data_IF_207815813496
#
_entry.id   IF_207815813496
#
_cell.length_a   1.000
_cell.length_b   1.000
_cell.length_c   1.000
_cell.angle_alpha   90.00
_cell.angle_beta   90.00
_cell.angle_gamma   90.00
#
_symmetry.space_group_name_H-M   'P 1'
#
loop_
_entity.id
_entity.type
_entity.pdbx_description
1 polymer ?
#
# COMPACT_ATOMS: atom_id res chain seq x y z
N UNK A 1 21.66 -3.64 -2.30
CA UNK A 1 20.65 -2.92 -0.96
C UNK A 1 18.94 -3.23 -0.74
N UNK A 2 19.25 -4.78 -1.72
CA UNK A 2 18.11 -5.52 -2.03
C UNK A 2 17.22 -6.90 -1.38
N UNK A 3 18.62 -7.55 -0.55
CA UNK A 3 18.46 -8.77 0.27
C UNK A 3 17.54 -8.13 1.53
N UNK A 4 17.98 -6.82 2.05
CA UNK A 4 17.37 -6.99 3.67
C UNK A 4 15.97 -6.78 4.04
N UNK A 5 15.30 -6.18 2.85
CA UNK A 5 14.06 -5.69 2.37
C UNK A 5 13.26 -7.06 1.93
N UNK A 6 13.63 -8.17 1.68
CA UNK A 6 13.14 -9.85 0.97
C UNK A 6 12.55 -10.39 2.47
N UNK A 7 13.45 -10.18 3.53
CA UNK A 7 13.45 -10.78 5.10
C UNK A 7 12.25 -10.84 6.05
N UNK A 8 12.23 -9.55 5.98
CA UNK A 8 10.71 -8.96 6.88
C UNK A 8 9.55 -9.28 6.29
N UNK A 9 9.08 -9.01 4.77
CA UNK A 9 7.70 -9.67 4.21
C UNK A 9 7.47 -10.68 3.99
N UNK A 10 8.70 -11.60 3.45
CA UNK A 10 8.83 -13.20 3.71
C UNK A 10 7.82 -14.21 5.00
N UNK A 11 8.66 -13.27 6.00
CA UNK A 11 7.95 -13.64 7.28
C UNK A 11 6.28 -13.66 7.77
N UNK A 12 5.38 -12.06 7.43
CA UNK A 12 4.34 -11.80 7.40
C UNK A 12 3.57 -12.75 6.11
N UNK A 13 4.15 -13.09 5.15
CA UNK A 13 3.76 -14.11 4.09
C UNK A 13 3.84 -15.68 4.81
N UNK A 14 4.94 -15.70 5.38
CA UNK A 14 5.03 -17.00 5.94
C UNK A 14 3.42 -17.56 7.08
N UNK A 15 3.62 -16.20 7.84
CA UNK A 15 2.65 -16.27 8.90
C UNK A 15 1.31 -16.24 8.53
N UNK A 16 1.04 -15.57 7.88
CA UNK A 16 0.03 -15.77 6.96
C UNK A 16 -0.58 -16.92 5.84
N UNK A 17 -0.23 -17.46 5.26
CA UNK A 17 0.23 -18.67 4.61
C UNK A 17 -0.21 -20.10 5.95
N UNK A 18 0.48 -20.16 7.21
CA UNK A 18 1.05 -20.75 7.62
C UNK A 18 -0.46 -20.81 8.45
N UNK A 19 -1.18 -19.23 8.72
CA UNK A 19 -2.02 -19.73 9.94
C UNK A 19 -3.80 -20.04 8.76
N UNK A 20 -3.34 -19.59 7.74
CA UNK A 20 -4.65 -20.05 6.52
C UNK A 20 -4.58 -21.39 6.40
N UNK A 21 -3.31 -22.17 6.18
CA UNK A 21 -2.84 -23.51 6.15
C UNK A 21 -3.57 -24.55 7.56
N UNK A 22 -3.46 -23.07 8.56
CA UNK A 22 -3.60 -24.32 9.87
C UNK A 22 -5.23 -24.44 9.83
N UNK A 23 -5.83 -23.18 9.61
CA UNK A 23 -7.46 -23.26 9.75
C UNK A 23 -7.80 -24.05 8.64
N UNK A 24 -7.51 -24.32 7.59
CA UNK A 24 -7.95 -25.23 6.58
C UNK A 24 -7.70 -26.86 6.73
N UNK A 25 -6.16 -27.05 7.48
CA UNK A 25 -5.75 -28.40 7.84
C UNK A 25 -6.75 -28.60 9.46
N UNK A 26 -7.03 -27.52 10.27
CA UNK A 26 -8.05 -27.81 11.41
C UNK A 26 -9.54 -27.86 10.55
N UNK A 27 -10.14 -26.99 9.95
CA UNK A 27 -11.17 -27.30 8.88
C UNK A 27 -11.63 -29.04 8.33
N UNK A 28 -10.43 -29.04 7.69
CA UNK A 28 -10.01 -30.89 7.19
C UNK A 28 -10.51 -31.98 7.98
N UNK A 29 -9.73 -31.84 9.26
CA UNK A 29 -9.45 -32.81 10.19
C UNK A 29 -10.52 -32.86 11.31
N UNK A 30 -11.01 -31.66 11.76
CA UNK A 30 -12.38 -31.79 12.64
C UNK A 30 -13.52 -32.83 12.17
N UNK A 31 -13.64 -33.06 10.76
CA UNK A 31 -15.03 -34.48 10.99
C UNK A 31 -13.81 -35.74 11.36
N UNK A 32 -13.04 -35.95 11.19
CA UNK A 32 -11.91 -36.92 11.68
C UNK A 32 -11.44 -37.17 12.58
N UNK A 33 -11.97 -36.30 13.87
CA UNK A 33 -11.70 -36.41 15.29
C UNK A 33 -13.55 -36.79 15.73
N UNK A 34 -13.84 -37.83 15.92
CA UNK A 34 -14.90 -38.53 16.28
C UNK A 34 -15.64 -37.88 17.73
N UNK A 35 -15.48 -36.92 17.60
CA UNK A 35 -15.90 -36.23 18.84
C UNK A 35 -16.64 -35.54 18.41
N UNK A 36 -18.11 -35.96 19.21
CA UNK A 36 -19.54 -35.08 19.51
C UNK A 36 -19.37 -33.83 19.42
N UNK A 37 -20.08 -32.56 17.87
CA UNK A 37 -20.16 -31.43 18.51
C UNK A 37 -18.78 -30.26 17.84
N UNK A 38 -17.72 -30.90 17.22
CA UNK A 38 -16.27 -30.57 16.95
C UNK A 38 -16.63 -29.43 15.80
N UNK A 39 -17.68 -29.87 14.39
CA UNK A 39 -17.58 -29.15 13.48
C UNK A 39 -18.20 -28.19 13.66
N UNK A 40 -19.23 -27.73 14.44
CA UNK A 40 -19.98 -26.65 14.85
C UNK A 40 -19.00 -25.39 15.34
N UNK A 41 -18.16 -25.80 16.38
CA UNK A 41 -17.25 -24.78 17.44
C UNK A 41 -16.08 -24.92 16.58
N UNK A 42 -15.87 -25.55 15.55
CA UNK A 42 -14.70 -25.33 14.61
C UNK A 42 -15.99 -24.10 13.52
N UNK A 43 -16.68 -24.03 13.08
CA UNK A 43 -17.12 -22.90 12.21
C UNK A 43 -17.75 -21.62 13.09
N UNK A 44 -17.99 -21.79 14.43
CA UNK A 44 -17.90 -20.39 14.91
C UNK A 44 -16.20 -19.81 15.82
N UNK A 45 -15.72 -20.88 15.83
CA UNK A 45 -13.93 -20.12 15.88
C UNK A 45 -13.22 -19.62 14.38
N UNK A 46 -13.80 -20.30 13.48
CA UNK A 46 -13.54 -19.31 12.37
C UNK A 46 -14.00 -18.18 12.03
N UNK A 47 -15.49 -18.21 12.49
CA UNK A 47 -15.93 -16.87 12.63
C UNK A 47 -15.79 -15.58 13.29
N UNK A 48 -15.17 -16.16 14.54
CA UNK A 48 -14.43 -15.14 15.54
C UNK A 48 -13.02 -14.63 14.99
N UNK A 49 -12.32 -15.72 14.27
CA UNK A 49 -11.57 -15.47 13.73
C UNK A 49 -11.11 -14.78 12.30
N UNK A 50 -12.59 -14.64 11.80
CA UNK A 50 -12.55 -13.64 10.42
C UNK A 50 -12.93 -12.17 10.33
N UNK A 51 -13.53 -12.30 12.26
CA UNK A 51 -13.88 -10.94 12.80
C UNK A 51 -12.83 -9.90 13.25
N UNK A 52 -12.10 -10.63 13.73
CA UNK A 52 -10.20 -10.36 14.36
C UNK A 52 -9.72 -9.54 13.03
N UNK A 53 -9.98 -10.42 11.95
CA UNK A 53 -8.97 -10.30 10.32
C UNK A 53 -9.91 -9.26 10.02
N UNK A 54 -11.16 -8.94 10.14
CA UNK A 54 -11.76 -7.63 9.55
C UNK A 54 -11.29 -6.69 10.41
N UNK A 55 -11.28 -6.85 11.63
CA UNK A 55 -10.84 -5.46 12.33
C UNK A 55 -9.76 -4.91 12.07
N UNK A 56 -8.25 -6.06 12.14
CA UNK A 56 -7.20 -5.99 11.53
C UNK A 56 -6.96 -5.34 10.34
N UNK A 57 -7.77 -5.60 9.11
CA UNK A 57 -7.80 -4.99 7.69
C UNK A 57 -8.36 -3.26 8.22
N UNK A 58 -9.46 -3.29 9.04
CA UNK A 58 -9.97 -1.62 8.94
C UNK A 58 -8.98 -0.87 9.93
N UNK A 59 -7.92 -1.55 10.79
CA UNK A 59 -6.71 -1.01 11.28
C UNK A 59 -5.45 0.02 10.66
N UNK A 60 -5.51 -0.75 8.91
CA UNK A 60 -5.28 0.36 8.72
C UNK A 60 -5.46 1.55 7.73
N UNK A 61 -6.98 2.10 7.54
CA UNK A 61 -7.59 2.88 7.46
C UNK A 61 -7.33 3.82 8.72
N UNK A 62 -7.57 3.69 10.03
CA UNK A 62 -7.50 4.65 10.96
C UNK A 62 -5.99 5.10 11.10
N UNK A 63 -4.58 3.89 10.71
CA UNK A 63 -3.36 4.83 10.64
C UNK A 63 -3.35 5.58 9.96
N UNK A 64 -3.60 6.14 8.44
CA UNK A 64 -3.37 6.45 7.30
C UNK A 64 -4.09 7.73 8.03
N UNK A 65 -5.22 7.91 8.80
CA UNK A 65 -5.80 9.39 9.05
C UNK A 65 -5.39 9.88 10.84
N UNK A 66 -5.16 9.07 11.40
CA UNK A 66 -4.92 9.38 12.74
C UNK A 66 -4.00 8.73 13.65
N UNK A 67 -3.27 7.98 13.33
CA UNK A 67 -2.01 7.65 14.35
C UNK A 67 -0.77 8.30 13.77
N UNK A 68 -0.30 9.39 14.49
CA UNK A 68 0.83 9.88 14.14
C UNK A 68 1.94 9.30 15.53
N UNK A 69 2.41 8.20 15.39
CA UNK A 69 3.51 7.32 16.45
C UNK A 69 3.60 6.02 16.48
N UNK A 70 3.19 5.31 15.66
CA UNK A 70 2.88 4.11 15.20
C UNK A 70 4.27 3.12 14.37
N UNK A 71 5.45 2.76 15.07
CA UNK A 71 6.52 2.79 14.19
C UNK A 71 6.08 1.84 13.29
N UNK A 72 6.38 1.86 12.06
CA UNK A 72 7.00 1.10 10.82
C UNK A 72 6.50 2.02 9.74
N UNK A 73 7.33 1.78 8.49
CA UNK A 73 6.99 2.18 6.83
C UNK A 73 5.15 1.77 6.68
N UNK A 74 4.98 2.93 6.48
CA UNK A 74 3.38 3.46 5.33
C UNK A 74 3.42 2.14 4.20
N UNK A 75 4.25 1.40 3.81
CA UNK A 75 4.73 0.42 2.48
C UNK A 75 3.86 -1.02 3.40
N UNK A 76 4.93 -0.83 4.19
CA UNK A 76 4.89 -2.64 4.90
C UNK A 76 3.13 -2.51 5.45
N UNK A 77 2.48 -1.48 6.13
CA UNK A 77 1.21 -1.75 6.38
C UNK A 77 0.33 -2.02 5.17
N UNK A 78 0.42 -1.14 4.09
CA UNK A 78 -0.19 -1.55 2.95
C UNK A 78 -0.22 -3.00 2.63
N UNK A 79 1.31 -3.63 2.53
CA UNK A 79 1.01 -5.09 2.12
C UNK A 79 0.49 -5.77 3.09
N UNK A 80 0.45 -5.51 4.37
CA UNK A 80 -0.24 -5.95 5.62
C UNK A 80 -1.44 -6.09 5.32
N UNK A 81 -1.89 -5.09 4.85
CA UNK A 81 -3.40 -5.05 4.59
C UNK A 81 -4.25 -5.94 3.32
N UNK A 82 -3.45 -5.45 2.04
CA UNK A 82 -3.61 -6.75 0.92
C UNK A 82 -3.65 -8.40 1.44
N UNK A 83 -2.68 -8.64 2.48
CA UNK A 83 -2.31 -10.11 2.66
C UNK A 83 -3.64 -10.28 3.37
N UNK A 84 -3.77 -9.50 4.61
CA UNK A 84 -4.52 -9.97 5.41
C UNK A 84 -5.86 -9.89 4.97
N UNK A 85 -6.49 -8.94 4.01
CA UNK A 85 -7.68 -8.75 3.15
C UNK A 85 -7.57 -10.26 2.62
N UNK A 86 -6.75 -10.92 1.45
CA UNK A 86 -6.94 -12.31 1.00
C UNK A 86 -7.19 -13.57 1.75
N UNK A 87 -6.24 -13.29 2.80
CA UNK A 87 -6.82 -14.31 4.57
C UNK A 87 -8.12 -14.10 4.83
N UNK A 88 -8.62 -13.16 4.90
CA UNK A 88 -9.94 -12.75 4.85
C UNK A 88 -11.30 -13.32 4.30
N UNK A 89 -10.99 -12.94 2.97
CA UNK A 89 -11.72 -14.22 2.23
C UNK A 89 -11.71 -15.58 2.10
N UNK A 90 -10.64 -15.74 2.56
CA UNK A 90 -10.20 -17.88 1.93
C UNK A 90 -11.06 -17.97 3.76
N UNK A 91 -10.78 -17.51 5.09
CA UNK A 91 -11.46 -17.82 6.34
C UNK A 91 -12.86 -17.65 6.25
N UNK A 92 -13.08 -16.65 5.38
CA UNK A 92 -14.93 -16.72 5.67
C UNK A 92 -15.36 -17.22 4.25
N UNK A 93 -14.77 -17.93 3.77
CA UNK A 93 -15.54 -18.95 2.18
C UNK A 93 -15.62 -20.18 3.10
N UNK A 94 -14.41 -20.70 4.44
CA UNK A 94 -14.31 -21.15 5.40
C UNK A 94 -15.39 -21.49 6.26
N UNK A 95 -15.83 -20.20 6.90
CA UNK A 95 -16.77 -19.74 7.97
C UNK A 95 -18.03 -20.20 7.39
N UNK A 96 -18.72 -19.65 5.88
CA UNK A 96 -19.87 -20.47 5.20
C UNK A 96 -19.80 -21.74 4.34
N UNK A 97 -18.92 -22.98 4.86
CA UNK A 97 -19.03 -24.10 4.70
C UNK A 97 -18.80 -24.05 2.89
N UNK A 98 -18.63 -23.30 2.63
CA UNK A 98 -18.84 -23.29 0.67
C UNK A 98 -20.38 -23.26 0.67
N UNK A 99 -21.42 -22.96 1.52
CA UNK A 99 -22.73 -23.06 0.99
C UNK A 99 -23.36 -21.32 0.56
N UNK A 100 -22.92 -21.37 -1.18
CA UNK A 100 -23.07 -20.26 -1.11
C UNK A 100 -24.41 -20.21 -2.38
N UNK A 101 -25.18 -19.21 -2.00
CA UNK A 101 -26.92 -19.21 -1.85
C UNK A 101 -27.22 -17.23 -2.41
N UNK A 102 -28.28 -17.53 -2.39
CA UNK A 102 -28.85 -15.97 -2.19
C UNK A 102 -29.21 -15.29 -1.10
N UNK A 103 -28.11 -15.46 -0.48
CA UNK A 103 -28.30 -15.10 0.93
C UNK A 103 -27.29 -14.11 1.62
N UNK A 104 -27.20 -13.55 2.56
CA UNK A 104 -26.69 -11.92 2.61
C UNK A 104 -24.78 -12.44 3.38
N UNK A 105 -24.82 -13.65 3.36
CA UNK A 105 -23.55 -14.11 3.35
C UNK A 105 -22.45 -14.24 2.33
N UNK A 106 -23.53 -14.40 1.61
CA UNK A 106 -23.35 -14.41 -0.41
C UNK A 106 -22.45 -13.14 -0.67
N UNK A 107 -23.30 -12.56 -0.79
CA UNK A 107 -23.39 -10.87 -0.88
C UNK A 107 -22.12 -10.20 -0.35
N UNK A 108 -22.15 -10.65 0.85
CA UNK A 108 -20.96 -10.12 2.05
C UNK A 108 -19.93 -10.19 1.63
N UNK A 109 -19.43 -11.77 0.97
CA UNK A 109 -18.41 -12.29 0.65
C UNK A 109 -17.68 -11.34 -0.73
N UNK A 110 -18.78 -11.65 -1.23
CA UNK A 110 -18.70 -10.71 -2.83
C UNK A 110 -17.95 -9.70 -2.88
N UNK A 111 -18.88 -8.93 -2.03
CA UNK A 111 -18.58 -7.43 -1.81
C UNK A 111 -16.56 -7.47 -1.34
N UNK A 112 -16.76 -8.07 -0.24
CA UNK A 112 -15.41 -8.37 0.45
C UNK A 112 -14.47 -8.56 -0.65
N UNK A 113 -14.55 -9.44 -1.62
CA UNK A 113 -13.93 -9.51 -2.90
C UNK A 113 -13.65 -8.05 -3.25
N UNK A 114 -14.82 -7.31 -3.99
CA UNK A 114 -14.97 -6.65 -4.41
C UNK A 114 -13.97 -5.02 -4.25
N UNK A 115 -13.59 -5.21 -2.34
CA UNK A 115 -13.25 -4.18 -2.00
C UNK A 115 -11.42 -5.29 -2.02
N UNK A 116 -11.22 -6.26 -2.09
CA UNK A 116 -9.57 -6.34 -2.37
C UNK A 116 -9.51 -5.73 -3.50
N UNK A 117 -10.04 -6.69 -4.65
CA UNK A 117 -9.70 -6.20 -6.08
C UNK A 117 -9.83 -4.51 -6.25
N UNK A 118 -10.24 -3.68 -5.52
CA UNK A 118 -10.27 -1.91 -5.66
C UNK A 118 -8.75 -1.50 -4.76
N UNK A 119 -8.78 -2.67 -3.48
CA UNK A 119 -7.64 -2.32 -2.92
C UNK A 119 -6.19 -2.74 -3.88
N UNK A 120 -6.01 -3.52 -4.41
CA UNK A 120 -4.85 -3.71 -5.23
C UNK A 120 -4.94 -3.02 -6.57
N UNK A 121 -5.63 -2.12 -7.15
CA UNK A 121 -5.94 -1.40 -8.09
C UNK A 121 -5.46 -0.23 -7.61
N UNK A 122 -6.18 0.44 -6.37
CA UNK A 122 -5.59 1.36 -5.93
C UNK A 122 -3.78 1.37 -5.75
N UNK A 123 -2.99 0.09 -5.07
CA UNK A 123 -1.65 0.06 -5.17
C UNK A 123 -0.95 0.11 -6.40
N UNK A 124 -1.45 -0.05 -7.40
CA UNK A 124 -1.12 0.08 -8.92
C UNK A 124 -1.22 1.67 -9.26
N UNK A 125 -2.67 2.10 -9.04
CA UNK A 125 -1.96 3.27 -9.11
C UNK A 125 -0.76 4.47 -8.22
N UNK A 126 -0.82 3.26 -6.91
CA UNK A 126 0.09 4.62 -6.08
C UNK A 126 1.48 4.07 -6.63
N UNK A 127 2.05 2.96 -7.09
CA UNK A 127 3.20 2.83 -7.84
C UNK A 127 3.68 3.54 -8.81
N UNK A 128 2.25 3.83 -10.07
CA UNK A 128 2.54 4.47 -11.12
C UNK A 128 2.67 6.45 -11.22
N UNK A 129 1.61 6.45 -10.24
CA UNK A 129 2.06 8.21 -10.08
C UNK A 129 2.81 8.76 -9.88
N UNK A 130 3.59 8.53 -9.35
CA UNK A 130 4.96 9.16 -8.36
C UNK A 130 6.09 9.37 -9.68
N UNK A 131 6.03 8.10 -10.45
CA UNK A 131 7.37 7.85 -11.52
C UNK A 131 6.81 9.12 -12.57
N UNK A 132 5.78 9.72 -13.21
CA UNK A 132 4.98 10.49 -13.98
C UNK A 132 5.34 11.97 -13.14
N UNK A 133 4.99 12.11 -12.40
CA UNK A 133 5.20 13.34 -11.55
C UNK A 133 6.64 13.94 -11.48
N UNK A 134 7.36 12.45 -11.36
CA UNK A 134 8.67 12.97 -10.77
C UNK A 134 9.68 13.20 -11.94
N UNK A 135 9.16 12.65 -13.22
CA UNK A 135 9.75 12.97 -14.26
C UNK A 135 9.25 14.37 -15.46
N UNK A 136 7.55 14.60 -14.94
CA UNK A 136 7.58 15.89 -15.20
C UNK A 136 7.90 16.99 -14.73
N UNK A 137 8.33 16.53 -13.30
CA UNK A 137 8.97 17.77 -12.84
C UNK A 137 10.66 18.10 -13.45
N UNK A 138 11.45 16.99 -13.48
CA UNK A 138 12.70 16.87 -14.15
C UNK A 138 12.65 17.76 -15.76
N UNK A 139 11.85 17.29 -16.33
CA UNK A 139 11.72 18.19 -17.47
C UNK A 139 11.03 19.59 -17.23
N UNK A 140 10.81 20.01 -16.62
CA UNK A 140 10.43 21.52 -16.23
C UNK A 140 11.74 22.30 -15.32
N UNK A 141 12.42 21.30 -14.18
CA UNK A 141 13.76 22.13 -14.08
C UNK A 141 14.89 22.18 -15.13
N UNK A 142 14.93 21.11 -16.26
CA UNK A 142 15.89 20.88 -17.25
C UNK A 142 15.96 22.22 -17.91
N UNK A 143 14.52 22.82 -18.21
CA UNK A 143 14.14 23.35 -18.84
C UNK A 143 14.18 25.37 -18.47
N UNK A 144 14.27 24.96 -17.16
CA UNK A 144 14.56 26.47 -16.77
C UNK A 144 16.44 26.40 -16.14
N UNK A 145 17.08 24.92 -16.11
CA UNK A 145 18.42 25.46 -15.79
C UNK A 145 18.78 25.70 -17.73
N UNK A 146 18.19 25.19 -19.11
CA UNK A 146 18.61 25.91 -20.05
C UNK A 146 18.43 27.18 -20.66
N UNK A 147 17.21 27.62 -19.65
CA UNK A 147 16.79 28.97 -19.92
C UNK A 147 18.18 30.06 -18.74
N UNK A 148 18.50 29.61 -17.72
CA UNK A 148 19.24 29.93 -17.08
C UNK A 148 20.34 30.10 -17.88
N UNK A 149 21.07 29.06 -18.43
CA UNK A 149 22.43 28.92 -19.11
C UNK A 149 22.05 30.12 -20.63
N UNK A 150 20.98 30.31 -21.14
CA UNK A 150 20.64 30.70 -22.27
C UNK A 150 21.43 32.39 -22.05
N UNK A 151 20.54 32.84 -20.58
CA UNK A 151 20.33 34.02 -20.26
C UNK A 151 21.83 34.39 -19.96
N UNK A 152 22.62 33.66 -19.32
CA UNK A 152 23.88 34.53 -18.74
C UNK A 152 24.82 34.08 -19.64
N UNK A 153 24.84 32.89 -20.89
CA UNK A 153 25.81 33.26 -22.28
C UNK A 153 25.65 34.95 -23.09
N UNK A 154 24.30 35.31 -22.88
CA UNK A 154 23.27 36.65 -22.92
C UNK A 154 24.07 37.69 -22.62
N UNK A 155 24.54 37.57 -21.10
CA UNK A 155 24.76 38.60 -20.22
C UNK A 155 26.34 38.61 -19.95
N UNK A 156 26.80 37.18 -20.33
CA UNK A 156 28.58 37.16 -19.96
C UNK A 156 28.92 38.37 -20.85
N UNK A 157 28.72 38.81 -22.58
CA UNK A 157 28.71 39.67 -23.41
C UNK A 157 28.12 41.05 -23.29
N UNK A 158 27.29 41.63 -22.22
CA UNK A 158 26.86 42.64 -21.87
C UNK A 158 27.75 43.47 -20.64
N UNK A 159 27.35 45.13 -20.67
CA UNK A 159 27.84 45.76 -20.04
C UNK A 159 27.44 45.23 -18.13
N UNK A 160 28.41 45.61 -17.53
CA UNK A 160 28.25 45.69 -16.24
C UNK A 160 26.86 46.23 -15.35
N UNK A 161 26.40 47.57 -15.79
CA UNK A 161 24.96 48.12 -15.62
C UNK A 161 24.14 47.60 -16.14
N UNK A 162 23.72 46.54 -16.99
CA UNK A 162 22.78 45.77 -18.06
C UNK A 162 22.68 44.44 -17.15
N UNK A 163 23.32 43.90 -16.93
CA UNK A 163 23.73 42.65 -15.81
C UNK A 163 23.20 43.25 -14.35
N UNK A 164 23.16 44.32 -13.85
CA UNK A 164 22.90 45.01 -12.47
C UNK A 164 21.26 44.93 -12.67
N UNK A 165 20.98 45.52 -13.78
CA UNK A 165 19.12 45.98 -13.55
C UNK A 165 18.33 44.29 -14.06
N UNK A 166 18.80 43.67 -14.97
CA UNK A 166 18.09 42.30 -15.13
C UNK A 166 18.59 41.10 -14.07
N UNK A 167 19.54 41.32 -13.07
CA UNK A 167 19.49 40.35 -11.77
C UNK A 167 18.63 40.88 -10.53
N UNK A 168 18.57 42.60 -10.45
CA UNK A 168 17.53 43.09 -9.74
C UNK A 168 16.19 43.05 -9.82
N UNK A 169 15.89 42.94 -11.22
CA UNK A 169 14.44 42.41 -11.62
C UNK A 169 14.00 40.67 -11.53
N UNK A 170 14.75 40.36 -11.39
CA UNK A 170 14.99 38.82 -11.79
C UNK A 170 14.99 37.60 -10.15
N UNK A 171 15.21 39.07 -8.98
CA UNK A 171 15.80 38.37 -8.06
C UNK A 171 16.73 37.10 -8.18
N UNK A 172 17.39 37.21 -8.98
CA UNK A 172 18.40 36.12 -8.86
C UNK A 172 19.77 36.80 -8.15
N UNK A 173 20.68 35.89 -7.28
CA UNK A 173 21.74 35.90 -6.68
C UNK A 173 22.88 36.58 -7.46
N UNK A 174 23.19 37.87 -7.78
CA UNK A 174 24.02 38.16 -8.80
C UNK A 174 25.02 36.71 -9.32
N UNK A 175 25.72 36.27 -10.01
CA UNK A 175 26.36 35.65 -10.89
C UNK A 175 27.38 36.64 -10.60
N UNK A 176 28.58 36.66 -9.56
CA UNK A 176 29.41 37.54 -9.37
C UNK A 176 29.96 38.58 -8.44
N UNK A 177 29.99 38.18 -7.23
CA UNK A 177 31.39 38.20 -6.65
C UNK A 177 32.27 36.81 -6.30
N UNK A 178 33.36 37.46 -6.30
CA UNK A 178 34.77 36.21 -6.34
C UNK A 178 34.58 35.91 -4.94
#
# INVERSE_FOLDING_TARGET
MTRLLKGKHQQWILLIAVTGLLSWALYYWAPALAISGIEITVVYILGLLAVLIIILVMSYSLRKRLARGIPGRLDNWLWAHLYLGILALFIIALHAEFRFGWNYSTVAAVLLGLVIVTGVIGRLFYMRLPSTIVSEQNKIFSKLEGVKDALNGLLENKSKPFQKVIGSELNIPSPISP
#
